data_IF_295785464001
#
_entry.id   IF_295785464001
#
_cell.length_a   1.000
_cell.length_b   1.000
_cell.length_c   1.000
_cell.angle_alpha   90.00
_cell.angle_beta   90.00
_cell.angle_gamma   90.00
#
_symmetry.space_group_name_H-M   'P 1'
#
loop_
_entity.id
_entity.type
_entity.pdbx_description
1 polymer ?
#
# COMPACT_ATOMS: atom_id res chain seq x y z
N UNK A 1 -5.37 -21.19 18.41
CA UNK A 1 -6.50 -20.70 18.53
C UNK A 1 -7.06 -19.45 16.86
N UNK A 2 -8.12 -20.61 16.29
CA UNK A 2 -8.54 -20.10 15.19
C UNK A 2 -9.33 -18.56 15.27
N UNK A 3 -9.42 -17.77 14.30
CA UNK A 3 -9.79 -16.80 14.71
C UNK A 3 -9.02 -15.43 14.18
N UNK A 4 -8.59 -14.84 12.95
CA UNK A 4 -8.66 -13.52 12.65
C UNK A 4 -8.76 -13.72 11.01
N UNK A 5 -9.59 -14.19 10.56
CA UNK A 5 -9.88 -13.83 9.11
C UNK A 5 -11.69 -14.05 8.67
N UNK A 6 -12.57 -13.82 9.84
CA UNK A 6 -13.76 -13.49 9.94
C UNK A 6 -14.37 -12.60 9.69
N UNK A 7 -13.61 -11.66 9.20
CA UNK A 7 -13.51 -10.80 8.15
C UNK A 7 -14.44 -10.20 6.68
N UNK A 8 -15.35 -11.03 6.99
CA UNK A 8 -17.07 -11.07 5.96
C UNK A 8 -16.97 -9.85 4.66
N UNK A 9 -16.16 -8.88 5.33
CA UNK A 9 -16.39 -7.79 3.87
C UNK A 9 -14.90 -7.80 3.03
N UNK A 10 -13.92 -8.83 3.98
CA UNK A 10 -12.85 -8.62 2.49
C UNK A 10 -13.21 -10.06 1.81
N UNK A 11 -13.56 -11.09 2.53
CA UNK A 11 -14.24 -12.24 1.49
C UNK A 11 -15.13 -11.56 0.75
N UNK A 12 -15.97 -10.67 0.58
CA UNK A 12 -16.98 -10.46 -0.21
C UNK A 12 -15.77 -9.35 -1.66
N UNK A 13 -15.27 -8.47 -0.99
CA UNK A 13 -14.44 -7.71 -1.66
C UNK A 13 -13.79 -8.51 -3.04
N UNK A 14 -13.05 -9.45 -2.27
CA UNK A 14 -12.29 -10.37 -3.05
C UNK A 14 -12.77 -11.55 -4.07
N UNK A 15 -14.42 -12.09 -3.32
CA UNK A 15 -15.49 -12.45 -4.26
C UNK A 15 -15.64 -11.62 -5.52
N UNK A 16 -16.21 -10.55 -4.95
CA UNK A 16 -16.43 -9.44 -6.45
C UNK A 16 -14.94 -9.19 -6.92
N UNK A 17 -13.95 -9.24 -6.34
CA UNK A 17 -12.58 -8.88 -7.67
C UNK A 17 -12.54 -9.96 -8.36
N UNK A 18 -13.00 -11.67 -7.80
CA UNK A 18 -12.99 -12.71 -8.78
C UNK A 18 -14.12 -12.55 -9.82
N UNK A 19 -15.10 -12.02 -9.81
CA UNK A 19 -16.25 -11.95 -10.59
C UNK A 19 -15.82 -11.12 -11.90
N UNK A 20 -15.34 -9.90 -11.48
CA UNK A 20 -15.13 -9.11 -12.32
C UNK A 20 -14.23 -9.02 -12.96
N UNK A 21 -12.68 -9.97 -12.87
CA UNK A 21 -11.70 -10.59 -13.34
C UNK A 21 -12.36 -11.66 -14.51
N UNK A 22 -13.28 -12.70 -14.05
CA UNK A 22 -14.15 -13.54 -15.44
C UNK A 22 -14.41 -12.79 -15.77
N UNK A 23 -15.03 -11.91 -15.48
CA UNK A 23 -15.96 -11.39 -16.33
C UNK A 23 -14.94 -10.52 -17.76
N UNK A 24 -13.96 -9.87 -16.69
CA UNK A 24 -12.91 -9.34 -18.43
C UNK A 24 -12.43 -10.13 -19.21
N UNK A 25 -12.57 -11.57 -18.83
CA UNK A 25 -11.92 -12.76 -19.62
C UNK A 25 -13.15 -13.19 -20.65
N UNK A 26 -14.55 -12.38 -20.43
CA UNK A 26 -14.97 -13.37 -21.15
C UNK A 26 -15.60 -14.60 -20.58
N UNK A 27 -15.59 -14.94 -18.93
CA UNK A 27 -15.97 -15.71 -18.44
C UNK A 27 -16.91 -15.87 -17.13
N UNK A 28 -18.13 -15.02 -17.70
CA UNK A 28 -18.75 -14.71 -16.17
C UNK A 28 -19.50 -16.00 -15.18
N UNK A 29 -19.21 -15.82 -14.48
CA UNK A 29 -19.46 -16.53 -13.18
C UNK A 29 -19.85 -15.84 -12.21
N UNK A 30 -20.90 -16.50 -11.01
CA UNK A 30 -21.13 -16.32 -9.75
C UNK A 30 -20.36 -16.96 -8.44
N UNK A 31 -20.30 -16.12 -7.45
CA UNK A 31 -19.49 -16.46 -5.77
C UNK A 31 -20.40 -16.60 -5.39
N UNK A 32 -20.56 -17.68 -4.68
CA UNK A 32 -21.43 -18.17 -4.04
C UNK A 32 -21.16 -18.19 -2.02
N UNK A 33 -20.04 -17.73 -2.05
CA UNK A 33 -19.07 -17.52 -0.80
C UNK A 33 -17.58 -18.01 -0.92
N UNK A 34 -17.06 -17.68 0.26
CA UNK A 34 -15.85 -18.10 0.35
C UNK A 34 -15.48 -19.18 2.54
N UNK A 35 -14.76 -19.81 1.79
CA UNK A 35 -14.40 -20.54 3.67
C UNK A 35 -13.00 -20.83 3.59
N UNK A 36 -12.50 -20.64 4.61
CA UNK A 36 -10.90 -20.58 4.69
C UNK A 36 -10.64 -21.88 5.02
N UNK A 37 -9.78 -22.79 4.30
CA UNK A 37 -9.08 -24.05 4.77
C UNK A 37 -7.63 -24.21 4.67
N UNK A 38 -6.91 -24.03 5.97
CA UNK A 38 -6.05 -24.22 6.00
C UNK A 38 -5.02 -22.59 5.44
N UNK A 39 -3.84 -22.75 5.04
CA UNK A 39 -3.78 -21.61 3.88
C UNK A 39 -4.30 -20.74 2.57
N UNK A 40 -5.46 -21.63 2.30
CA UNK A 40 -6.16 -20.82 1.38
C UNK A 40 -7.81 -20.08 1.45
N UNK A 41 -8.14 -20.17 0.90
CA UNK A 41 -9.58 -19.26 1.14
C UNK A 41 -9.88 -19.74 -0.28
N UNK A 42 -11.08 -21.18 0.20
CA UNK A 42 -11.58 -21.64 -1.12
C UNK A 42 -12.99 -20.88 -1.27
N UNK A 43 -13.32 -20.14 -2.48
CA UNK A 43 -14.22 -19.91 -2.71
C UNK A 43 -15.44 -20.88 -4.27
N UNK A 44 -16.45 -20.96 -3.79
CA UNK A 44 -17.24 -21.39 -4.55
C UNK A 44 -18.20 -20.64 -5.76
N UNK A 45 -17.88 -21.27 -7.00
CA UNK A 45 -18.10 -20.57 -8.23
C UNK A 45 -19.25 -21.03 -8.68
N UNK A 46 -19.90 -20.47 -9.48
CA UNK A 46 -20.98 -21.28 -10.27
C UNK A 46 -20.82 -20.70 -11.42
N UNK A 47 -20.63 -21.01 -13.34
CA UNK A 47 -20.27 -20.30 -14.54
C UNK A 47 -21.50 -19.82 -14.89
N UNK A 48 -21.98 -19.29 -15.07
CA UNK A 48 -23.24 -18.77 -16.28
C UNK A 48 -23.04 -19.62 -16.99
N UNK A 49 -24.66 -20.53 -17.71
CA UNK A 49 -25.18 -20.76 -18.58
C UNK A 49 -24.69 -20.60 -19.75
N UNK A 50 -23.49 -21.19 -20.52
CA UNK A 50 -22.56 -20.94 -21.58
C UNK A 50 -21.00 -21.32 -21.65
N UNK A 51 -21.07 -20.55 -20.38
CA UNK A 51 -19.53 -20.62 -20.06
C UNK A 51 -19.28 -21.98 -19.87
N UNK A 52 -18.13 -22.50 -20.49
CA UNK A 52 -17.47 -23.47 -20.43
C UNK A 52 -16.62 -24.05 -19.18
N UNK A 53 -17.16 -25.12 -18.06
CA UNK A 53 -15.87 -24.71 -16.96
C UNK A 53 -14.59 -25.10 -17.09
N UNK A 54 -14.38 -26.00 -18.20
CA UNK A 54 -12.92 -26.02 -18.47
C UNK A 54 -11.90 -24.50 -18.89
N UNK A 55 -12.56 -23.91 -19.57
CA UNK A 55 -11.94 -22.94 -19.70
C UNK A 55 -11.97 -21.79 -18.45
N UNK A 56 -13.08 -21.70 -17.59
CA UNK A 56 -12.40 -20.85 -16.22
C UNK A 56 -11.13 -21.43 -15.25
N UNK A 57 -11.30 -23.30 -15.73
CA UNK A 57 -10.48 -23.64 -14.99
C UNK A 57 -8.77 -22.85 -15.63
N UNK A 58 -8.58 -23.60 -16.94
CA UNK A 58 -7.49 -22.69 -17.76
C UNK A 58 -7.03 -21.09 -17.33
N UNK A 59 -8.01 -20.45 -17.07
CA UNK A 59 -8.10 -19.18 -16.89
C UNK A 59 -7.23 -18.58 -15.46
N UNK A 60 -6.92 -19.71 -14.84
CA UNK A 60 -6.38 -19.31 -13.48
C UNK A 60 -5.40 -18.50 -13.49
N UNK A 61 -4.25 -18.38 -14.05
CA UNK A 61 -3.11 -18.03 -14.49
C UNK A 61 -3.71 -16.33 -14.46
N UNK A 62 -4.43 -16.03 -15.34
CA UNK A 62 -4.81 -14.49 -16.03
C UNK A 62 -5.68 -13.93 -14.62
N UNK A 63 -6.29 -14.91 -13.89
CA UNK A 63 -6.79 -14.45 -13.12
C UNK A 63 -6.25 -14.40 -11.73
N UNK A 64 -5.47 -15.13 -11.54
CA UNK A 64 -4.08 -14.33 -10.11
C UNK A 64 -3.92 -13.72 -10.49
N UNK A 65 -2.87 -13.05 -11.72
CA UNK A 65 -2.96 -11.75 -12.19
C UNK A 65 -3.90 -10.81 -12.21
N UNK A 66 -4.81 -11.16 -12.40
CA UNK A 66 -6.01 -9.59 -12.43
C UNK A 66 -6.42 -9.63 -10.75
N UNK A 67 -6.58 -10.31 -9.82
CA UNK A 67 -6.61 -9.89 -8.66
C UNK A 67 -5.38 -9.91 -7.59
N UNK A 68 -4.15 -9.79 -7.96
CA UNK A 68 -2.76 -9.70 -7.80
C UNK A 68 -2.38 -10.69 -6.54
N UNK A 69 -2.59 -11.63 -6.91
CA UNK A 69 -2.16 -12.66 -5.84
C UNK A 69 -1.29 -13.75 -6.38
N UNK A 70 0.01 -14.21 -5.79
CA UNK A 70 0.98 -15.19 -6.93
C UNK A 70 0.16 -16.20 -7.66
N UNK A 71 -0.23 -16.71 -7.37
CA UNK A 71 -1.11 -18.31 -7.68
C UNK A 71 -2.68 -18.45 -7.19
N UNK A 72 -3.62 -19.09 -8.42
CA UNK A 72 -5.06 -19.51 -7.68
C UNK A 72 -4.92 -20.41 -8.47
N UNK A 73 -5.85 -21.59 -7.86
CA UNK A 73 -6.04 -22.89 -8.32
C UNK A 73 -7.21 -23.16 -8.76
N UNK A 74 -8.05 -23.20 -9.26
CA UNK A 74 -9.31 -23.61 -9.83
C UNK A 74 -9.33 -25.00 -10.14
N UNK A 75 -10.40 -25.78 -9.52
CA UNK A 75 -10.75 -27.18 -9.89
C UNK A 75 -12.27 -28.06 -10.02
N UNK A 76 -12.81 -28.77 -10.52
CA UNK A 76 -13.73 -28.99 -10.34
C UNK A 76 -14.62 -29.01 -9.06
N UNK A 77 -15.71 -28.74 -8.64
CA UNK A 77 -16.57 -29.20 -7.28
C UNK A 77 -17.62 -29.34 -7.32
N UNK A 78 -18.01 -30.98 -7.63
CA UNK A 78 -19.29 -31.17 -8.13
C UNK A 78 -20.47 -30.47 -9.87
N UNK A 79 -20.64 -29.70 -9.09
CA UNK A 79 -22.01 -28.59 -10.03
C UNK A 79 -21.25 -27.60 -10.24
N UNK A 80 -20.03 -27.45 -9.46
CA UNK A 80 -19.51 -25.85 -9.42
C UNK A 80 -18.22 -26.27 -9.47
N UNK A 81 -17.59 -24.64 -9.93
CA UNK A 81 -15.76 -24.81 -9.30
C UNK A 81 -15.30 -24.58 -7.81
N UNK A 82 -14.35 -25.19 -7.23
CA UNK A 82 -13.46 -24.38 -6.26
C UNK A 82 -12.50 -23.66 -6.81
N UNK A 83 -11.94 -22.47 -6.44
CA UNK A 83 -11.39 -21.35 -6.45
C UNK A 83 -10.75 -21.37 -5.51
N UNK A 84 -9.45 -21.77 -5.23
CA UNK A 84 -8.43 -21.39 -4.10
C UNK A 84 -7.99 -19.95 -4.25
N UNK A 85 -7.61 -19.36 -3.37
CA UNK A 85 -6.71 -18.17 -3.51
C UNK A 85 -6.25 -18.35 -2.22
N UNK A 86 -4.49 -18.09 -2.13
CA UNK A 86 -3.69 -18.06 -1.29
C UNK A 86 -4.27 -17.04 -0.51
N UNK A 87 -4.48 -17.62 1.24
CA UNK A 87 -4.67 -16.63 2.45
C UNK A 87 -3.41 -15.86 2.35
N UNK A 88 -3.20 -14.12 1.68
CA UNK A 88 -2.25 -13.46 2.49
C UNK A 88 -1.79 -13.43 3.75
N UNK A 89 -1.70 -14.54 4.17
CA UNK A 89 -0.70 -14.53 5.66
C UNK A 89 0.15 -13.21 5.37
N UNK A 90 -0.28 -11.53 6.33
CA UNK A 90 0.20 -10.87 6.47
C UNK A 90 1.31 -10.91 7.73
N UNK A 91 2.65 -12.02 7.03
CA UNK A 91 3.71 -12.35 7.78
C UNK A 91 4.22 -10.80 8.54
N UNK A 92 4.06 -10.01 8.14
CA UNK A 92 4.40 -9.09 9.05
C UNK A 92 3.56 -8.43 10.13
N UNK A 93 4.58 -7.98 11.20
CA UNK A 93 3.99 -7.75 12.53
C UNK A 93 2.81 -6.71 12.36
N UNK A 94 1.86 -6.61 12.91
CA UNK A 94 0.55 -5.36 13.02
C UNK A 94 1.31 -3.89 13.12
N UNK A 95 1.37 -3.14 12.39
CA UNK A 95 2.19 -1.89 12.50
C UNK A 95 1.46 -1.42 13.80
N UNK A 96 -0.12 -1.31 14.26
CA UNK A 96 -0.49 -0.41 15.68
C UNK A 96 0.28 -1.40 16.71
N UNK A 97 0.68 -2.44 16.92
CA UNK A 97 0.79 -3.52 18.19
C UNK A 97 2.72 -3.06 18.02
N UNK A 98 3.46 -3.25 16.77
CA UNK A 98 4.48 -2.81 16.80
C UNK A 98 4.94 -1.40 17.08
N UNK A 99 4.51 -0.06 16.67
CA UNK A 99 4.05 0.86 16.95
C UNK A 99 4.23 1.20 18.84
N UNK A 100 3.54 0.31 19.19
CA UNK A 100 3.44 0.57 21.10
C UNK A 100 4.40 -0.29 21.12
N UNK A 101 5.66 -0.98 20.88
CA UNK A 101 7.07 -1.43 21.34
C UNK A 101 7.51 -0.60 21.08
N UNK A 102 7.83 0.30 20.20
CA UNK A 102 8.77 1.21 20.25
C UNK A 102 8.04 2.69 20.60
N UNK A 103 9.03 3.59 22.23
CA UNK A 103 8.62 4.62 22.37
C UNK A 103 8.64 6.06 21.45
N UNK A 104 8.27 7.13 21.80
CA UNK A 104 8.80 8.06 21.21
C UNK A 104 10.13 7.96 20.26
N UNK A 105 9.20 8.30 18.96
CA UNK A 105 10.47 8.45 17.81
C UNK A 105 10.61 10.20 17.28
N UNK A 106 11.70 9.85 16.67
CA UNK A 106 11.85 11.40 16.00
C UNK A 106 10.82 11.83 15.17
N UNK A 107 10.54 13.48 15.47
CA UNK A 107 9.89 14.00 14.17
C UNK A 107 10.34 13.22 12.44
N UNK A 108 9.45 12.78 11.77
CA UNK A 108 9.18 12.39 10.44
C UNK A 108 9.84 11.02 10.26
N UNK A 109 10.33 10.27 11.58
CA UNK A 109 10.13 9.04 11.59
C UNK A 109 9.12 7.92 10.75
N UNK A 110 9.25 7.08 10.17
CA UNK A 110 8.42 5.84 10.28
C UNK A 110 8.63 4.63 10.64
N UNK A 111 7.97 3.84 11.47
CA UNK A 111 8.10 2.49 11.20
C UNK A 111 8.07 1.56 10.29
N UNK A 112 8.47 1.24 9.57
CA UNK A 112 8.81 0.05 8.69
C UNK A 112 8.21 -1.37 8.78
N UNK A 113 8.81 -1.99 9.61
CA UNK A 113 8.45 -2.94 10.46
C UNK A 113 9.74 -4.29 11.29
N UNK A 114 9.33 -5.05 11.01
CA UNK A 114 10.86 -5.90 11.66
C UNK A 114 11.59 -6.50 11.55
N UNK A 115 12.90 -6.62 11.70
CA UNK A 115 13.92 -7.44 11.17
C UNK A 115 14.55 -8.54 11.74
N UNK A 116 14.94 -9.80 10.55
CA UNK A 116 15.28 -10.95 11.03
C UNK A 116 15.55 -11.09 11.98
N UNK A 117 16.43 -10.40 12.90
CA UNK A 117 16.43 -10.42 14.43
C UNK A 117 15.26 -10.26 15.79
N UNK A 118 14.46 -9.89 14.99
CA UNK A 118 13.12 -9.23 15.48
C UNK A 118 12.99 -7.51 16.41
N UNK A 119 14.04 -7.16 15.44
CA UNK A 119 14.00 -5.76 16.00
C UNK A 119 13.14 -4.91 15.28
N UNK A 120 12.03 -3.86 15.85
CA UNK A 120 11.73 -2.58 15.45
C UNK A 120 12.90 -2.01 14.33
N UNK A 121 12.23 -2.11 13.11
CA UNK A 121 12.77 -0.97 11.74
C UNK A 121 12.29 0.24 11.97
N UNK A 122 13.19 1.25 11.59
CA UNK A 122 12.34 2.47 11.63
C UNK A 122 13.44 3.31 10.91
N UNK A 123 12.54 4.37 10.09
CA UNK A 123 13.18 5.29 8.86
C UNK A 123 12.90 6.40 9.10
N UNK A 124 13.75 7.64 8.67
CA UNK A 124 13.73 9.06 9.43
C UNK A 124 13.76 9.52 7.63
N UNK A 125 12.34 9.63 6.80
CA UNK A 125 12.17 9.89 5.75
C UNK A 125 12.19 11.59 5.32
N UNK A 126 11.90 12.67 6.18
CA UNK A 126 12.91 13.50 5.89
C UNK A 126 13.78 14.49 7.20
N UNK A 127 14.95 12.97 7.42
CA UNK A 127 15.86 13.29 7.91
C UNK A 127 17.39 13.60 7.21
N UNK A 128 18.25 14.75 7.55
CA UNK A 128 19.45 14.28 6.91
C UNK A 128 19.83 13.18 6.08
N UNK A 129 19.45 12.21 7.06
CA UNK A 129 20.16 10.98 6.53
C UNK A 129 19.65 10.36 4.86
N UNK A 130 18.07 10.51 5.27
CA UNK A 130 17.12 9.92 4.34
C UNK A 130 16.29 11.01 3.92
N UNK A 131 16.12 11.70 2.57
CA UNK A 131 15.17 12.30 1.72
C UNK A 131 13.77 11.51 1.31
N UNK A 132 14.59 10.38 0.45
CA UNK A 132 13.51 9.62 -0.23
C UNK A 132 13.57 8.20 -0.12
N UNK A 133 12.90 7.26 -0.29
CA UNK A 133 11.82 5.85 -0.24
C UNK A 133 11.95 4.93 -1.32
N UNK A 134 12.09 4.06 -1.86
CA UNK A 134 11.70 3.73 -3.28
C UNK A 134 11.85 1.87 -2.73
N UNK A 135 10.58 1.19 -3.16
CA UNK A 135 10.13 0.17 -2.94
C UNK A 135 9.87 -0.58 -4.36
N UNK A 136 11.08 -1.78 -4.64
CA UNK A 136 11.23 -2.04 -5.80
C UNK A 136 11.12 -4.00 -6.00
N UNK A 137 10.35 -3.81 -6.70
CA UNK A 137 9.75 -5.35 -6.84
C UNK A 137 8.85 -5.80 -7.57
N UNK A 138 8.47 -6.98 -8.28
CA UNK A 138 7.12 -7.30 -9.44
C UNK A 138 5.92 -7.28 -8.71
N UNK A 139 4.54 -7.65 -9.29
CA UNK A 139 3.54 -6.78 -8.85
C UNK A 139 3.47 -8.18 -7.45
N UNK A 140 2.44 -7.93 -6.57
CA UNK A 140 2.22 -9.07 -5.72
C UNK A 140 3.64 -9.03 -4.31
N UNK A 141 4.34 -8.08 -4.49
CA UNK A 141 5.23 -8.44 -3.51
C UNK A 141 4.59 -7.71 -2.32
N UNK A 142 4.24 -6.77 -2.10
CA UNK A 142 3.56 -5.91 -0.92
C UNK A 142 4.25 -4.42 -0.96
N UNK A 143 4.76 -3.97 -2.33
CA UNK A 143 5.35 -2.25 -2.39
C UNK A 143 4.03 -1.44 -1.89
N UNK A 144 2.78 -1.47 -2.78
CA UNK A 144 2.04 -0.66 -2.11
C UNK A 144 1.61 -0.70 -0.44
N UNK A 145 1.62 -2.00 -0.27
CA UNK A 145 1.26 -2.66 1.90
C UNK A 145 2.79 -1.73 2.34
N UNK A 146 3.34 -1.70 1.81
CA UNK A 146 5.26 -0.82 2.35
C UNK A 146 4.55 0.36 2.47
N UNK A 147 4.34 1.33 1.49
CA UNK A 147 4.05 2.53 0.93
C UNK A 147 3.15 2.62 1.84
N UNK A 148 1.92 2.68 1.80
CA UNK A 148 0.85 2.56 2.84
C UNK A 148 1.04 2.65 4.62
N UNK A 149 2.00 1.25 5.23
CA UNK A 149 2.81 1.35 6.21
C UNK A 149 3.71 2.62 6.76
N UNK A 150 4.65 2.90 5.79
CA UNK A 150 5.70 3.83 6.43
C UNK A 150 5.00 5.17 6.25
N UNK A 151 3.46 5.48 5.12
CA UNK A 151 2.72 6.50 5.34
C UNK A 151 1.92 6.99 6.93
N UNK A 152 1.23 5.74 6.78
CA UNK A 152 0.26 5.85 8.24
C UNK A 152 1.38 5.75 9.35
N UNK A 153 2.74 5.14 9.68
CA UNK A 153 3.31 5.43 10.47
C UNK A 153 3.43 7.02 10.55
N UNK A 154 3.98 7.15 9.80
CA UNK A 154 4.63 8.64 9.65
C UNK A 154 3.43 9.56 10.03
N UNK A 155 2.09 9.87 9.55
CA UNK A 155 0.70 10.26 10.15
C UNK A 155 0.64 10.08 11.51
N UNK A 156 1.09 8.88 12.43
CA UNK A 156 0.95 8.40 13.68
C UNK A 156 1.63 8.86 14.49
N UNK A 157 3.07 9.43 13.53
CA UNK A 157 4.33 10.00 14.81
C UNK A 157 4.48 11.37 14.50
N UNK A 158 4.10 11.94 13.15
CA UNK A 158 4.25 13.05 13.43
C UNK A 158 3.04 13.94 12.63
N UNK A 159 2.29 15.24 13.22
CA UNK A 159 0.74 15.61 13.51
C UNK A 159 0.83 16.00 11.88
N UNK A 160 -0.46 16.68 11.27
CA UNK A 160 -0.77 17.30 9.87
C UNK A 160 -0.27 18.58 9.96
N UNK A 161 -0.03 19.48 11.56
CA UNK A 161 0.71 20.74 11.26
C UNK A 161 2.40 20.44 11.07
N UNK A 162 3.11 19.66 11.04
CA UNK A 162 4.20 19.53 10.71
C UNK A 162 4.54 18.30 10.06
N UNK A 163 3.78 17.65 8.95
CA UNK A 163 4.20 16.80 7.60
C UNK A 163 2.77 16.87 6.72
N UNK A 164 3.09 16.72 5.58
CA UNK A 164 1.72 16.98 4.54
C UNK A 164 2.31 15.48 3.28
N UNK A 165 1.20 15.23 3.23
CA UNK A 165 1.21 13.96 1.61
C UNK A 165 0.93 14.56 0.60
N UNK A 166 1.16 14.24 -0.50
CA UNK A 166 0.51 14.59 -2.01
C UNK A 166 0.64 13.35 -2.71
N UNK A 167 -0.05 12.71 -3.36
CA UNK A 167 -0.37 11.34 -3.45
C UNK A 167 -0.27 10.81 -5.17
N UNK A 168 0.09 9.76 -5.88
CA UNK A 168 -0.29 9.56 -7.09
C UNK A 168 -0.44 8.06 -7.23
N UNK A 169 -1.58 7.77 -7.37
CA UNK A 169 -2.34 6.55 -7.23
C UNK A 169 -3.07 6.44 -8.85
N UNK A 170 -2.53 6.02 -9.85
CA UNK A 170 -3.25 5.72 -11.21
C UNK A 170 -4.04 4.85 -11.15
N UNK A 171 -5.33 5.21 -11.39
CA UNK A 171 -6.16 4.19 -11.31
C UNK A 171 -7.00 3.93 -9.89
N UNK A 172 -6.24 4.86 -8.79
CA UNK A 172 -7.16 5.10 -7.42
C UNK A 172 -7.74 3.99 -6.33
N UNK A 173 -6.20 3.15 -5.83
CA UNK A 173 -7.11 1.69 -5.38
C UNK A 173 -5.86 1.45 -3.90
N UNK A 174 -4.83 1.97 -4.41
CA UNK A 174 -3.73 1.66 -3.11
C UNK A 174 -3.59 2.70 -2.53
N UNK A 175 -3.77 3.72 -2.43
CA UNK A 175 -3.61 4.99 -1.62
C UNK A 175 -4.80 6.16 -1.32
N UNK A 176 -6.04 5.24 -1.27
CA UNK A 176 -7.41 5.66 -1.02
C UNK A 176 -7.35 6.16 0.74
N UNK A 177 -6.38 4.80 1.30
CA UNK A 177 -6.59 5.52 2.72
C UNK A 177 -5.86 6.64 3.21
N UNK A 178 -5.26 7.07 2.18
CA UNK A 178 -4.71 8.20 2.65
C UNK A 178 -6.00 9.74 2.49
N UNK A 179 -6.76 9.28 1.89
CA UNK A 179 -8.17 10.72 1.57
C UNK A 179 -8.60 10.81 2.80
N UNK A 180 -8.84 10.13 3.73
CA UNK A 180 -9.70 10.35 5.02
C UNK A 180 -8.20 10.95 6.10
N UNK A 181 -6.81 10.86 5.69
CA UNK A 181 -5.84 11.60 7.10
C UNK A 181 -5.50 13.14 6.87
N UNK A 182 -5.74 14.10 8.16
CA UNK A 182 -5.68 15.16 7.90
C UNK A 182 -4.38 15.75 7.19
N UNK A 183 -3.29 14.80 6.88
CA UNK A 183 -1.85 15.31 6.60
C UNK A 183 -2.43 15.46 4.56
N UNK A 184 -3.50 14.64 4.63
CA UNK A 184 -3.71 15.12 2.48
C UNK A 184 -3.81 16.64 2.32
N UNK A 185 -2.80 17.06 1.02
CA UNK A 185 -2.84 18.18 1.11
C UNK A 185 -3.61 18.84 -0.01
N UNK A 186 -3.90 17.42 -0.91
CA UNK A 186 -4.96 17.66 -1.95
C UNK A 186 -5.70 16.24 -2.73
N UNK A 187 -6.45 16.12 -3.37
CA UNK A 187 -7.12 15.21 -3.84
C UNK A 187 -5.76 14.08 -4.25
N UNK A 188 -6.02 13.17 -4.74
CA UNK A 188 -4.60 11.98 -4.64
C UNK A 188 -4.76 12.19 -6.39
N UNK A 189 -3.83 12.11 -6.85
CA UNK A 189 -3.96 12.53 -8.42
C UNK A 189 -4.37 10.61 -9.24
N UNK A 190 -5.37 10.31 -9.65
CA UNK A 190 -5.84 9.15 -10.00
C UNK A 190 -6.02 9.36 -11.64
N UNK A 191 -5.22 10.19 -12.61
CA UNK A 191 -5.13 10.02 -13.62
C UNK A 191 -3.79 10.80 -14.13
N UNK A 192 -2.84 9.97 -14.82
CA UNK A 192 -1.38 11.06 -15.92
C UNK A 192 -1.72 12.46 -15.30
N UNK A 193 -2.34 12.99 -16.51
CA UNK A 193 -2.78 14.15 -16.61
C UNK A 193 -2.63 15.11 -14.96
N UNK A 194 -3.63 14.54 -14.21
CA UNK A 194 -3.32 15.11 -12.77
C UNK A 194 -1.97 14.76 -11.95
N UNK A 195 -1.35 13.71 -12.39
CA UNK A 195 -0.22 13.48 -11.75
C UNK A 195 0.89 14.59 -12.56
N UNK A 196 0.79 14.84 -13.65
CA UNK A 196 1.49 15.65 -14.59
C UNK A 196 1.25 16.94 -14.19
N UNK A 197 0.25 17.43 -13.50
CA UNK A 197 0.28 18.84 -13.18
C UNK A 197 0.35 18.70 -11.80
N UNK A 198 0.36 18.31 -11.03
CA UNK A 198 1.08 17.44 -9.40
C UNK A 198 2.63 17.87 -9.94
N UNK A 199 2.86 17.05 -10.37
CA UNK A 199 4.74 17.01 -10.64
C UNK A 199 5.13 18.43 -11.41
N UNK A 200 4.59 18.79 -12.41
CA UNK A 200 5.07 20.56 -12.50
C UNK A 200 4.92 21.18 -11.68
N UNK A 201 3.79 21.07 -10.87
CA UNK A 201 3.64 22.17 -9.62
C UNK A 201 5.05 22.18 -8.64
N UNK A 202 5.19 20.99 -8.37
CA UNK A 202 6.30 20.56 -7.34
C UNK A 202 7.87 21.31 -8.07
N UNK A 203 7.89 21.29 -9.47
CA UNK A 203 8.86 21.63 -10.04
C UNK A 203 8.80 22.79 -9.93
N UNK A 204 8.52 23.66 -10.31
CA UNK A 204 8.35 25.30 -9.88
C UNK A 204 8.54 25.65 -8.72
N UNK A 205 8.04 25.15 -8.20
CA UNK A 205 8.50 25.20 -6.15
C UNK A 205 9.62 24.93 -6.04
N UNK A 206 10.65 24.37 -6.93
CA UNK A 206 11.55 24.52 -6.69
C UNK A 206 12.77 24.92 -7.31
N UNK A 207 12.13 25.60 -8.68
CA UNK A 207 12.97 26.53 -9.38
C UNK A 207 12.40 28.02 -8.62
N UNK A 208 11.56 28.27 -7.09
CA UNK A 208 10.84 29.45 -6.61
C UNK A 208 9.95 30.02 -7.33
N UNK A 209 9.29 29.78 -8.76
CA UNK A 209 8.52 30.41 -9.85
C UNK A 209 7.33 30.28 -8.97
N UNK A 210 7.23 29.83 -7.79
CA UNK A 210 5.82 29.25 -7.18
C UNK A 210 5.79 30.15 -5.84
N UNK A 211 4.25 31.53 -5.89
CA UNK A 211 4.36 32.40 -4.73
C UNK A 211 3.93 31.68 -3.82
N UNK A 212 3.40 30.70 -3.57
CA UNK A 212 3.16 29.94 -2.29
C UNK A 212 4.03 29.59 -1.17
N UNK A 213 5.22 29.65 -1.44
CA UNK A 213 6.09 29.92 -0.94
C UNK A 213 6.45 28.28 -0.07
N UNK A 214 7.53 28.09 -0.01
CA UNK A 214 8.38 26.50 0.16
C UNK A 214 7.30 26.93 1.72
N UNK A 215 6.15 25.67 1.87
CA UNK A 215 6.14 25.49 3.00
C UNK A 215 6.89 25.26 4.84
N UNK A 216 6.46 25.85 5.62
CA UNK A 216 7.32 25.62 6.50
C UNK A 216 7.35 24.17 7.19
N UNK A 217 6.44 23.10 6.63
CA UNK A 217 6.79 21.53 6.60
C UNK A 217 6.61 20.53 5.52
N UNK A 218 7.91 19.54 5.90
CA UNK A 218 8.02 18.75 4.98
C UNK A 218 6.61 18.15 4.16
N UNK A 219 6.94 18.18 3.32
CA UNK A 219 5.90 17.00 1.79
C UNK A 219 6.37 16.16 1.65
N UNK A 220 5.81 14.78 1.74
CA UNK A 220 5.89 13.54 1.42
C UNK A 220 5.25 13.36 -0.24
N UNK A 221 5.55 13.22 -1.14
CA UNK A 221 4.78 12.83 -2.56
C UNK A 221 5.24 10.94 -2.76
N UNK A 222 3.53 10.56 -2.41
CA UNK A 222 3.80 8.89 -2.36
C UNK A 222 3.41 9.14 -3.61
N UNK A 223 4.02 7.88 -4.43
CA UNK A 223 3.89 7.33 -5.92
C UNK A 223 3.74 6.01 -5.59
N UNK A 224 2.90 5.17 -5.93
CA UNK A 224 2.34 3.85 -5.77
C UNK A 224 2.72 2.75 -6.94
N UNK A 225 3.08 3.53 -8.00
CA UNK A 225 3.13 2.64 -9.47
C UNK A 225 4.06 3.92 -10.35
N UNK A 226 5.31 3.76 -10.44
CA UNK A 226 5.84 4.51 -11.62
C UNK A 226 5.67 4.16 -13.07
N UNK A 227 5.05 3.10 -13.44
CA UNK A 227 4.75 2.03 -14.49
C UNK A 227 3.53 2.95 -15.71
N UNK A 228 3.39 4.13 -15.72
CA UNK A 228 2.50 4.90 -16.07
C UNK A 228 3.66 6.27 -16.74
N UNK A 229 4.77 6.74 -16.49
CA UNK A 229 6.00 7.08 -16.98
C UNK A 229 6.20 6.79 -18.01
N UNK A 230 5.73 6.15 -18.32
CA UNK A 230 6.32 5.04 -19.93
C UNK A 230 5.12 5.69 -21.29
N UNK A 231 6.06 5.67 -22.64
CA UNK A 231 5.34 5.99 -23.71
C UNK A 231 4.70 7.34 -23.69
N UNK A 232 3.50 7.96 -23.57
CA UNK A 232 3.50 9.46 -23.97
C UNK A 232 3.95 10.24 -22.50
N UNK A 233 4.05 9.82 -21.60
CA UNK A 233 4.26 10.62 -20.69
C UNK A 233 6.04 10.03 -19.41
N UNK A 234 6.80 9.93 -20.47
CA UNK A 234 8.17 9.35 -20.71
C UNK A 234 9.12 10.93 -20.34
N UNK A 235 8.10 11.92 -20.81
CA UNK A 235 8.45 13.44 -20.39
C UNK A 235 9.00 13.85 -19.02
N UNK A 236 8.09 13.07 -18.50
CA UNK A 236 7.98 13.83 -16.56
C UNK A 236 8.59 12.73 -15.84
N UNK A 237 9.54 11.62 -16.36
CA UNK A 237 10.78 11.14 -15.93
C UNK A 237 11.48 12.14 -15.23
N UNK A 238 11.84 13.13 -16.34
CA UNK A 238 13.49 13.90 -15.61
C UNK A 238 12.65 14.87 -14.47
N UNK A 239 11.26 15.08 -14.26
CA UNK A 239 10.32 16.16 -13.31
C UNK A 239 10.80 15.42 -12.13
N UNK A 240 10.12 14.02 -12.25
CA UNK A 240 10.42 13.35 -11.50
C UNK A 240 11.78 12.76 -10.78
N UNK A 241 12.59 12.53 -11.56
CA UNK A 241 13.97 12.60 -10.92
C UNK A 241 14.82 13.74 -10.18
N UNK A 242 14.53 14.91 -11.26
CA UNK A 242 14.72 16.34 -10.29
C UNK A 242 13.97 16.74 -9.05
N UNK A 243 12.71 16.02 -8.41
CA UNK A 243 11.85 16.26 -7.36
C UNK A 243 13.17 15.35 -5.95
N UNK A 244 13.11 14.52 -7.04
CA UNK A 244 14.69 13.23 -6.13
C UNK A 244 15.53 14.04 -5.67
N UNK A 245 15.87 14.72 -6.63
CA UNK A 245 17.57 15.09 -6.60
C UNK A 245 17.42 16.47 -5.83
N UNK A 246 16.54 17.57 -5.93
CA UNK A 246 16.32 19.26 -5.33
C UNK A 246 15.46 19.18 -4.50
N UNK A 247 13.96 18.31 -4.49
CA UNK A 247 13.03 18.68 -3.85
C UNK A 247 13.30 18.80 -2.30
N UNK A 248 14.11 18.16 -1.64
CA UNK A 248 15.05 18.22 -0.40
C UNK A 248 15.43 19.22 0.49
N UNK A 249 16.07 20.07 -0.65
CA UNK A 249 16.42 21.47 -0.41
C UNK A 249 14.99 22.38 -0.14
N UNK A 250 13.83 22.21 -0.34
CA UNK A 250 12.27 22.97 -0.52
C UNK A 250 11.63 22.25 0.50
N UNK A 251 12.06 20.86 1.07
CA UNK A 251 10.93 20.31 1.84
C UNK A 251 10.38 19.26 0.97
N UNK A 252 10.88 18.63 0.00
CA UNK A 252 9.78 17.94 -1.01
C UNK A 252 10.48 16.65 -0.98
N UNK A 253 9.78 15.26 -0.04
CA UNK A 253 10.77 14.35 -0.25
C UNK A 253 9.65 13.36 -1.10
N UNK A 254 10.23 11.67 -1.32
CA UNK A 254 9.69 11.09 -2.32
C UNK A 254 9.35 9.81 -1.29
N UNK A 255 8.37 8.77 -1.23
CA UNK A 255 8.16 7.47 -1.32
C UNK A 255 7.46 6.61 -2.25
N UNK A 256 7.96 5.96 -2.95
CA UNK A 256 7.96 5.66 -4.28
C UNK A 256 7.89 4.41 -4.08
N UNK A 257 7.13 3.28 -5.54
CA UNK A 257 6.86 1.96 -5.28
C UNK A 257 7.06 2.15 -7.11
N UNK A 258 7.78 0.95 -7.49
CA UNK A 258 8.56 0.90 -8.68
C UNK A 258 8.85 -1.08 -8.99
N UNK A 259 8.26 -1.04 -10.39
CA UNK A 259 8.71 -2.46 -10.75
C UNK A 259 9.79 -2.60 -11.24
N UNK A 260 10.63 -1.97 -11.01
CA UNK A 260 12.16 -2.24 -11.81
C UNK A 260 12.77 -1.10 -11.09
N UNK A 261 13.91 -1.35 -10.51
CA UNK A 261 15.60 -0.17 -10.17
C UNK A 261 15.96 0.46 -10.97
N UNK A 262 14.83 1.40 -12.16
CA UNK A 262 15.03 2.15 -12.56
C UNK A 262 15.70 3.52 -11.99
N UNK A 263 16.74 4.31 -12.09
CA UNK A 263 18.10 3.73 -12.79
C UNK A 263 18.85 3.33 -11.06
N UNK A 264 19.99 2.74 -11.24
CA UNK A 264 20.98 2.15 -10.41
C UNK A 264 21.77 3.57 -9.68
N UNK A 265 21.49 4.44 -10.39
CA UNK A 265 21.88 5.52 -9.26
C UNK A 265 20.77 6.01 -8.30
N UNK A 266 19.74 6.05 -8.14
CA UNK A 266 19.05 6.21 -7.04
C UNK A 266 19.74 4.96 -6.27
N UNK A 267 19.84 4.21 -6.34
CA UNK A 267 19.89 3.27 -5.30
C UNK A 267 21.31 3.43 -4.41
N UNK A 268 22.47 4.40 -5.14
CA UNK A 268 23.79 5.17 -4.88
C UNK A 268 23.60 6.32 -4.19
N UNK A 269 22.44 6.92 -4.20
CA UNK A 269 22.30 8.26 -4.05
C UNK A 269 22.58 8.38 -2.39
N UNK A 270 23.24 8.93 -2.02
CA UNK A 270 22.93 9.50 -0.35
C UNK A 270 21.68 10.07 -0.20
N UNK A 271 21.23 10.03 1.04
CA UNK A 271 19.42 9.88 1.09
C UNK A 271 18.64 9.47 0.69
N UNK A 272 18.87 8.43 -0.24
CA UNK A 272 18.09 7.35 -0.85
C UNK A 272 18.11 6.01 0.01
N UNK A 273 16.97 5.35 0.56
CA UNK A 273 16.33 3.89 0.89
C UNK A 273 15.99 3.25 -0.06
N UNK A 274 16.40 2.24 -0.75
CA UNK A 274 15.83 1.22 -1.35
C UNK A 274 15.22 -0.09 -0.89
N UNK A 275 14.21 -0.25 -0.54
CA UNK A 275 13.30 -1.31 -0.30
C UNK A 275 13.19 -2.88 -1.17
N UNK A 276 13.96 -3.18 -1.57
CA UNK A 276 14.40 -4.30 -2.62
C UNK A 276 13.42 -5.66 -2.01
N UNK A 277 11.86 -6.12 -2.89
CA UNK A 277 11.93 -6.76 -2.39
C UNK A 277 12.76 -8.44 -2.73
N UNK A 278 12.45 -8.80 -1.42
CA UNK A 278 13.56 -10.53 -1.62
C UNK A 278 12.61 -11.56 -2.54
N UNK A 279 13.31 -11.81 -3.15
CA UNK A 279 13.40 -12.99 -4.12
C UNK A 279 13.61 -14.17 -3.48
N UNK A 280 13.70 -15.62 -2.80
CA UNK A 280 14.41 -16.55 -2.62
C UNK A 280 14.75 -17.28 -4.08
N UNK A 281 16.00 -16.42 -4.20
CA UNK A 281 17.22 -17.50 -5.58
C UNK A 281 17.50 -18.31 -4.91
N UNK A 282 16.90 -20.08 -4.44
CA UNK A 282 17.43 -20.97 -4.63
C UNK A 282 16.44 -22.26 -4.15
N UNK A 283 15.67 -22.09 -5.38
CA UNK A 283 14.68 -23.30 -5.79
C UNK A 283 13.60 -23.73 -4.79
N UNK A 284 13.01 -23.08 -3.83
CA UNK A 284 11.61 -23.35 -3.64
C UNK A 284 11.02 -22.32 -3.26
N UNK A 285 9.89 -22.12 -3.63
CA UNK A 285 8.40 -21.40 -3.77
C UNK A 285 8.95 -19.99 -3.96
N UNK A 286 8.43 -19.19 -4.59
CA UNK A 286 7.88 -17.27 -4.36
C UNK A 286 7.78 -16.97 -2.80
N UNK A 287 8.71 -15.88 -2.56
CA UNK A 287 8.19 -15.41 -1.03
C UNK A 287 7.10 -14.77 -0.78
N UNK A 288 6.63 -14.83 0.54
CA UNK A 288 5.80 -14.76 1.05
C UNK A 288 5.84 -12.95 0.78
N UNK A 289 4.53 -12.34 0.29
CA UNK A 289 5.05 -10.83 0.38
C UNK A 289 4.74 -10.17 1.43
N UNK A 290 5.47 -8.90 1.46
CA UNK A 290 5.57 -7.98 2.50
C UNK A 290 7.26 -7.90 2.86
N UNK A 291 8.65 -9.01 2.50
CA UNK A 291 9.77 -9.19 3.19
C UNK A 291 10.66 -8.03 1.82
N UNK A 292 11.54 -7.59 2.73
CA UNK A 292 12.40 -6.66 2.00
C UNK A 292 13.47 -6.53 2.53
N UNK A 293 14.63 -6.73 1.24
CA UNK A 293 15.57 -5.48 1.70
C UNK A 293 16.28 -4.76 1.72
N UNK A 294 16.04 -3.68 2.74
CA UNK A 294 16.32 -1.85 2.63
C UNK A 294 17.53 -1.77 3.02
N UNK A 295 18.41 -1.00 1.26
CA UNK A 295 19.80 -0.89 1.90
C UNK A 295 19.97 0.98 1.30
N UNK A 296 20.13 1.64 2.25
CA UNK A 296 20.75 3.12 2.21
C UNK A 296 21.97 2.72 1.91
N UNK A 297 23.17 4.15 1.57
CA UNK A 297 24.20 4.24 1.51
C UNK A 297 25.14 3.82 2.80
N UNK A 298 24.75 3.57 3.64
CA UNK A 298 25.50 2.97 4.98
C UNK A 298 24.94 1.41 5.12
N UNK A 299 24.05 1.34 5.36
CA UNK A 299 23.33 0.21 6.22
C UNK A 299 22.68 -0.60 5.30
N UNK A 300 22.19 -1.71 5.50
CA UNK A 300 21.69 -3.32 4.81
C UNK A 300 20.95 -3.71 6.24
N UNK A 301 19.51 -3.34 5.64
CA UNK A 301 18.38 -4.40 7.22
C UNK A 301 17.60 -5.43 5.95
N UNK A 302 17.20 -6.71 6.36
CA UNK A 302 16.19 -7.29 5.40
C UNK A 302 15.01 -7.41 6.87
N UNK A 303 13.99 -6.68 6.16
CA UNK A 303 13.00 -6.38 7.22
C UNK A 303 11.41 -7.35 6.79
N UNK A 304 10.85 -7.77 7.05
CA UNK A 304 9.41 -7.86 7.21
C UNK A 304 8.59 -6.50 7.44
N UNK A 305 7.58 -6.28 6.61
CA UNK A 305 6.94 -4.70 6.41
C UNK A 305 6.18 -4.87 7.69
N UNK A 306 5.37 -4.01 8.33
CA UNK A 306 4.14 -4.39 8.95
C UNK A 306 3.48 -4.45 8.20
N UNK A 307 2.04 -5.12 8.84
CA UNK A 307 0.78 -5.01 7.99
C UNK A 307 -0.19 -4.87 8.74
N UNK A 308 -1.27 -3.89 7.88
CA UNK A 308 -2.11 -3.12 8.01
C UNK A 308 -3.58 -4.14 7.59
N UNK A 309 -4.83 -4.22 8.22
CA UNK A 309 -5.64 -5.09 7.83
C UNK A 309 -7.08 -3.89 8.01
N UNK A 310 -7.86 -3.98 6.93
CA UNK A 310 -9.02 -3.04 6.50
C UNK A 310 -9.70 -2.34 8.36
N UNK A 311 -9.49 -3.14 9.11
CA UNK A 311 -9.87 -2.96 10.65
C UNK A 311 -8.67 -1.96 10.93
N UNK A 312 -7.42 -1.96 11.00
CA UNK A 312 -5.96 -1.13 10.86
C UNK A 312 -6.41 0.01 10.82
N UNK A 313 -6.61 0.48 9.25
CA UNK A 313 -7.09 1.53 8.55
C UNK A 313 -7.50 2.65 9.53
N UNK A 314 -9.33 2.58 9.57
CA UNK A 314 -9.78 2.94 10.71
C UNK A 314 -9.24 3.61 11.89
N UNK A 315 -9.28 2.46 12.10
CA UNK A 315 -8.33 2.48 13.77
C UNK A 315 -7.22 3.61 13.72
N UNK A 316 -6.37 3.77 12.73
CA UNK A 316 -5.31 4.42 12.12
C UNK A 316 -6.10 6.20 12.34
N UNK A 317 -6.65 6.25 11.14
CA UNK A 317 -7.64 7.35 11.12
C UNK A 317 -8.57 8.09 12.34
N UNK A 318 -8.62 7.15 12.60
CA UNK A 318 -9.01 7.97 14.30
C UNK A 318 -7.93 8.03 15.58
N UNK A 319 -7.12 7.20 15.73
CA UNK A 319 -5.82 7.47 16.43
C UNK A 319 -5.61 9.20 15.69
N UNK A 320 -5.13 9.24 14.28
CA UNK A 320 -4.50 10.34 13.96
C UNK A 320 -5.36 11.66 14.11
N UNK A 321 -6.87 11.31 14.10
CA UNK A 321 -7.59 12.57 14.80
C UNK A 321 -7.92 12.96 16.02
N UNK A 322 -7.91 12.31 16.64
CA UNK A 322 -7.39 12.05 18.06
C UNK A 322 -6.30 13.12 18.18
N UNK A 323 -5.65 12.88 17.43
CA UNK A 323 -4.18 13.21 18.10
C UNK A 323 -3.53 12.06 18.81
N UNK A 324 -3.24 11.41 19.48
CA UNK A 324 -2.26 10.14 19.64
C UNK A 324 -1.10 9.61 19.15
N UNK A 325 -0.13 9.77 19.86
CA UNK A 325 1.43 9.86 20.27
C UNK A 325 1.42 8.48 20.66
N UNK A 326 2.89 7.57 19.99
CA UNK A 326 3.28 6.48 19.99
C UNK A 326 3.78 6.43 21.55
N UNK A 327 4.18 5.77 22.12
CA UNK A 327 3.83 5.39 23.39
C UNK A 327 3.05 6.12 24.51
N UNK A 328 1.66 6.32 24.41
CA UNK A 328 0.44 7.18 24.91
C UNK A 328 -0.25 5.31 25.08
N UNK A 329 -0.93 4.85 25.46
CA UNK A 329 -1.68 3.99 26.13
C UNK A 329 -2.86 4.10 25.09
N UNK A 330 -3.11 3.43 24.10
CA UNK A 330 -3.96 3.26 22.96
C UNK A 330 -5.72 3.46 23.64
N UNK A 331 -6.57 4.36 23.08
CA UNK A 331 -7.65 4.70 23.73
C UNK A 331 -8.34 3.49 23.44
N UNK A 332 -9.74 2.95 24.43
CA UNK A 332 -10.36 1.82 23.76
C UNK A 332 -11.30 1.87 23.01
N UNK A 333 -11.85 0.98 21.58
CA UNK A 333 -12.19 1.41 20.94
C UNK A 333 -13.19 1.93 21.06
N UNK A 334 -14.19 2.22 22.10
CA UNK A 334 -15.20 2.86 22.12
C UNK A 334 -15.33 4.38 22.73
N UNK A 335 -14.04 4.89 23.06
CA UNK A 335 -13.58 6.41 23.32
C UNK A 335 -13.40 7.31 22.26
N UNK A 336 -13.84 6.94 20.85
CA UNK A 336 -13.47 8.38 20.04
C UNK A 336 -14.49 8.82 20.09
N UNK A 337 -14.22 10.54 20.27
CA UNK A 337 -15.65 11.24 20.15
C UNK A 337 -15.87 11.52 18.46
N UNK A 338 -17.01 11.16 17.95
CA UNK A 338 -17.72 11.03 16.84
C UNK A 338 -18.01 9.63 16.55
N UNK A 339 -18.42 8.65 16.74
CA UNK A 339 -18.59 7.38 16.49
C UNK A 339 -20.02 7.56 16.52
N UNK A 340 -20.43 8.25 15.46
CA UNK A 340 -22.16 8.06 15.19
C UNK A 340 -22.16 5.76 14.89
N UNK A 341 -22.66 5.42 14.97
CA UNK A 341 -23.39 4.06 15.24
C UNK A 341 -24.37 4.62 14.24
N UNK A 342 -24.08 4.28 13.27
CA UNK A 342 -24.65 3.90 11.88
C UNK A 342 -25.87 2.81 11.91
N UNK A 343 -26.46 2.55 13.20
CA UNK A 343 -27.75 1.77 12.96
C UNK A 343 -28.73 2.62 11.87
N UNK A 344 -28.91 1.58 10.79
CA UNK A 344 -30.18 2.50 10.08
C UNK A 344 -31.72 2.59 10.21
N UNK A 345 -32.01 3.94 9.97
CA UNK A 345 -33.40 4.07 9.40
C UNK A 345 -33.56 5.25 8.34
N UNK A 346 -34.40 4.53 7.61
CA UNK A 346 -35.01 5.61 6.62
C UNK A 346 -34.19 5.53 5.14
N UNK A 347 -34.54 4.89 3.74
CA UNK A 347 -35.81 5.39 3.39
C UNK A 347 -36.25 5.53 1.91
N UNK A 348 -35.17 5.09 1.28
CA UNK A 348 -35.32 5.52 -0.33
C UNK A 348 -36.80 5.12 -0.85
N UNK A 349 -37.18 6.19 -1.02
CA UNK A 349 -38.41 6.48 -1.81
C UNK A 349 -38.06 7.31 -3.19
N UNK A 350 -38.47 6.53 -4.50
CA UNK A 350 -38.41 7.43 -5.81
C UNK A 350 -37.51 7.44 -6.41
#
# INVERSE_FOLDING_TARGET
>A
MATALEDRPELDRQADAIERALLGLSLPVRVNGGEVDGEWVRYHIVPVLGTAPERVCLAASAVAESIGVPEVRIAPAGRALALDVPIRKGEGPRLIPLLQTVGMLPPWTALVGMTEAGAPLVVQLCGPATDTMVAVGPAGCGKSELLRTVALSLALTTPASNLQFLGIDIGGRELAVLESLPHLAADLATTARQAGALLSRLAAEIDGDWAGGAGDRPRVLVVDDDGWLVGAEADRLPVLRRLVQAGPAVGIHVLAASREARPAWLARRPGVVVAQALHYSQGLHPTAPGRFLLRSHRDVARVRAASLTAGDLDRVRRLVQAGWAPGEPLPATEAFPGGDSFAGEGGWAA
#
